data_IF_401583377781
#
_entry.id   IF_401583377781
#
_cell.length_a   1.000
_cell.length_b   1.000
_cell.length_c   1.000
_cell.angle_alpha   90.00
_cell.angle_beta   90.00
_cell.angle_gamma   90.00
#
_symmetry.space_group_name_H-M   'P 1'
#
loop_
_entity.id
_entity.type
_entity.pdbx_description
1 polymer ?
#
# COMPACT_ATOMS: atom_id res chain seq x y z
N UNK A 1 18.60 -20.25 19.89
CA UNK A 1 18.06 -19.09 19.65
C UNK A 1 16.90 -18.53 19.99
N UNK A 2 16.86 -17.44 20.50
CA UNK A 2 15.67 -17.01 21.33
C UNK A 2 14.65 -16.57 20.28
N UNK A 3 13.33 -17.12 20.65
CA UNK A 3 11.96 -16.65 19.99
C UNK A 3 12.43 -15.33 19.64
N UNK A 4 11.85 -14.68 18.26
CA UNK A 4 11.03 -13.04 18.54
C UNK A 4 10.19 -13.00 19.93
N UNK A 5 9.67 -13.18 19.99
CA UNK A 5 8.85 -13.09 21.08
C UNK A 5 9.78 -12.31 22.84
N UNK A 6 10.59 -13.76 22.90
CA UNK A 6 11.44 -12.98 23.77
C UNK A 6 12.73 -12.36 23.55
N UNK A 7 13.19 -12.16 22.11
CA UNK A 7 14.29 -11.11 21.87
C UNK A 7 13.34 -9.21 22.28
N UNK A 8 12.26 -9.50 21.69
CA UNK A 8 11.99 -8.02 22.14
C UNK A 8 10.77 -7.97 23.18
N UNK A 9 10.65 -9.03 23.88
CA UNK A 9 9.74 -8.74 25.05
C UNK A 9 8.38 -8.50 24.75
N UNK A 10 8.05 -9.91 23.73
CA UNK A 10 6.63 -9.22 23.36
C UNK A 10 5.45 -10.52 23.62
N UNK A 11 4.52 -10.15 24.04
CA UNK A 11 3.26 -10.89 23.99
C UNK A 11 2.92 -11.83 23.55
N UNK A 12 2.43 -13.32 23.41
CA UNK A 12 1.66 -14.10 22.87
C UNK A 12 0.29 -13.74 22.56
N UNK A 13 -0.77 -13.55 21.68
CA UNK A 13 -1.84 -13.45 21.50
C UNK A 13 -2.50 -14.06 20.72
N UNK A 14 -3.79 -15.13 21.49
CA UNK A 14 -4.86 -16.00 20.38
C UNK A 14 -5.88 -14.74 20.26
N UNK A 15 -6.19 -14.56 19.01
CA UNK A 15 -7.22 -13.63 18.62
C UNK A 15 -8.51 -14.33 18.02
N UNK A 16 -9.24 -13.87 18.90
CA UNK A 16 -11.01 -14.24 18.62
C UNK A 16 -11.97 -13.15 18.41
N UNK A 17 -11.55 -12.01 18.28
CA UNK A 17 -12.38 -11.09 18.12
C UNK A 17 -12.13 -10.17 16.62
N UNK A 18 -11.73 -11.33 15.65
CA UNK A 18 -11.69 -10.78 13.94
C UNK A 18 -10.67 -9.54 13.97
N UNK A 19 -10.63 -8.61 13.08
CA UNK A 19 -9.90 -7.76 12.34
C UNK A 19 -9.50 -6.90 13.37
N UNK A 20 -8.04 -6.62 14.28
CA UNK A 20 -8.12 -5.51 15.05
C UNK A 20 -6.90 -4.77 14.78
N UNK A 21 -6.94 -3.59 14.61
CA UNK A 21 -5.90 -2.98 14.87
C UNK A 21 -4.56 -2.93 15.56
N UNK A 22 -5.06 -2.99 17.12
CA UNK A 22 -4.25 -3.37 17.56
C UNK A 22 -3.11 -4.81 17.81
N UNK A 23 -3.80 -5.25 16.83
CA UNK A 23 -3.11 -6.82 16.66
C UNK A 23 -2.79 -6.79 15.12
N UNK A 24 -2.54 -5.79 14.60
CA UNK A 24 -2.12 -5.90 13.58
C UNK A 24 -2.85 -6.39 12.27
N UNK A 25 -4.46 -5.95 12.49
CA UNK A 25 -5.45 -6.20 11.48
C UNK A 25 -5.75 -7.69 10.82
N UNK A 26 -4.96 -8.02 9.69
CA UNK A 26 -5.12 -9.17 8.85
C UNK A 26 -4.30 -9.79 8.64
N UNK A 27 -4.25 -11.68 8.99
CA UNK A 27 -3.46 -12.47 8.61
C UNK A 27 -3.16 -13.51 7.16
N UNK A 28 -2.36 -12.90 6.58
CA UNK A 28 -1.90 -12.86 4.94
C UNK A 28 -2.24 -14.36 4.64
N UNK A 29 -2.76 -15.00 3.96
CA UNK A 29 -2.88 -16.90 3.50
C UNK A 29 -1.40 -17.41 3.03
N UNK A 30 -1.51 -18.08 2.74
CA UNK A 30 0.12 -18.77 2.74
C UNK A 30 0.70 -18.11 1.58
N UNK A 31 -0.58 -18.30 0.32
CA UNK A 31 -0.61 -17.96 -1.36
C UNK A 31 -0.43 -16.54 -1.12
N UNK A 32 -0.56 -15.17 -0.31
CA UNK A 32 -0.26 -13.74 -0.19
C UNK A 32 1.14 -14.12 0.01
N UNK A 33 1.50 -14.59 1.01
CA UNK A 33 2.64 -14.63 1.60
C UNK A 33 4.36 -14.64 0.65
N UNK A 34 3.93 -16.15 -0.10
CA UNK A 34 4.51 -16.70 -1.32
C UNK A 34 4.72 -15.85 -2.44
N UNK A 35 3.60 -15.10 -2.88
CA UNK A 35 3.71 -13.62 -3.58
C UNK A 35 4.64 -12.16 -3.10
N UNK A 36 4.78 -12.91 -1.74
CA UNK A 36 5.60 -11.42 -1.26
C UNK A 36 7.07 -11.74 -1.15
N UNK A 37 6.93 -13.03 -0.76
CA UNK A 37 8.75 -13.62 -1.25
C UNK A 37 9.29 -13.38 -2.64
N UNK A 38 8.05 -14.00 -3.65
CA UNK A 38 8.62 -14.05 -4.70
C UNK A 38 8.90 -12.31 -5.25
N UNK A 39 7.82 -11.36 -5.03
CA UNK A 39 8.11 -9.89 -5.56
C UNK A 39 9.46 -9.64 -4.86
N UNK A 40 9.76 -9.40 -3.52
CA UNK A 40 11.07 -9.29 -2.52
C UNK A 40 12.38 -9.89 -2.93
N UNK A 41 12.56 -10.79 -3.94
CA UNK A 41 13.37 -11.65 -4.10
C UNK A 41 13.95 -11.67 -5.99
N UNK A 42 12.82 -11.04 -6.64
CA UNK A 42 12.71 -10.79 -7.78
C UNK A 42 13.13 -8.72 -8.25
N UNK A 43 13.75 -8.22 -9.33
CA UNK A 43 14.09 -7.16 -9.49
C UNK A 43 12.70 -6.48 -10.75
N UNK A 44 12.08 -5.41 -10.60
CA UNK A 44 11.12 -5.33 -11.62
C UNK A 44 11.58 -3.95 -11.79
N UNK A 45 11.19 -3.91 -13.41
CA UNK A 45 11.11 -2.11 -14.04
C UNK A 45 10.10 -1.37 -13.06
N UNK A 46 9.99 -0.40 -12.24
CA UNK A 46 9.06 0.02 -11.32
C UNK A 46 8.04 0.65 -11.86
N UNK A 47 8.14 1.48 -13.08
CA UNK A 47 7.13 1.99 -13.90
C UNK A 47 6.20 1.05 -14.24
N UNK A 48 6.82 0.21 -14.89
CA UNK A 48 6.04 -0.75 -15.77
C UNK A 48 4.95 -1.69 -14.51
N UNK A 49 5.43 -1.91 -13.62
CA UNK A 49 5.04 -2.83 -12.52
C UNK A 49 3.93 -1.78 -11.88
N UNK A 50 3.73 -0.79 -11.73
CA UNK A 50 3.22 0.30 -11.17
C UNK A 50 2.22 0.21 -12.52
N UNK A 51 1.96 0.71 -13.91
CA UNK A 51 1.29 0.81 -14.84
C UNK A 51 0.67 -0.17 -15.22
N UNK A 52 1.09 -1.23 -15.59
CA UNK A 52 0.57 -2.75 -15.30
C UNK A 52 -0.50 -3.44 -14.17
N UNK A 53 -0.14 -2.96 -13.18
CA UNK A 53 -0.74 -3.59 -12.26
C UNK A 53 -2.11 -3.01 -11.66
N UNK A 54 -1.70 -1.11 -12.33
CA UNK A 54 -2.80 -0.18 -12.20
C UNK A 54 -4.04 -0.45 -13.09
N UNK A 55 -3.56 -0.73 -14.45
CA UNK A 55 -4.30 -1.44 -15.20
C UNK A 55 -4.89 -2.54 -15.07
N UNK A 56 -4.70 -3.63 -14.45
CA UNK A 56 -5.50 -5.15 -14.45
C UNK A 56 -6.16 -4.52 -12.78
N UNK A 57 -5.92 -3.53 -12.21
CA UNK A 57 -7.32 -3.56 -11.17
C UNK A 57 -7.99 -2.60 -11.80
N UNK A 58 -7.88 -1.86 -12.56
CA UNK A 58 -9.25 -0.85 -13.09
C UNK A 58 -10.16 -1.52 -13.93
N UNK A 59 -9.59 -2.82 -14.77
CA UNK A 59 -10.27 -3.55 -15.15
C UNK A 59 -10.81 -4.83 -14.45
N UNK A 60 -10.69 -5.05 -13.51
CA UNK A 60 -11.57 -5.81 -11.84
C UNK A 60 -13.13 -5.16 -10.99
N UNK A 61 -12.39 -3.54 -11.49
CA UNK A 61 -13.08 -2.51 -10.49
C UNK A 61 -14.31 -2.22 -12.04
N UNK A 62 -13.48 -1.95 -12.96
CA UNK A 62 -14.53 -1.46 -14.07
C UNK A 62 -14.41 0.23 -13.94
N UNK A 63 -13.34 0.47 -14.02
CA UNK A 63 -12.80 1.96 -14.04
C UNK A 63 -12.20 2.52 -14.83
N UNK A 64 -12.20 3.60 -15.20
CA UNK A 64 -11.07 4.60 -16.21
C UNK A 64 -9.39 4.13 -15.23
N UNK A 65 -8.63 4.23 -14.60
CA UNK A 65 -7.52 4.13 -14.14
C UNK A 65 -8.01 3.74 -12.45
N UNK A 66 -6.56 3.09 -12.09
CA UNK A 66 -6.32 2.40 -10.74
C UNK A 66 -4.82 2.68 -10.45
N UNK A 67 -4.44 3.12 -9.51
CA UNK A 67 -3.25 3.34 -8.96
C UNK A 67 -2.91 2.49 -7.17
N UNK A 68 -1.57 1.97 -7.40
CA UNK A 68 -1.27 1.36 -6.19
C UNK A 68 -0.64 2.04 -5.54
N UNK A 69 -1.32 2.78 -4.40
CA UNK A 69 -0.20 3.78 -3.00
C UNK A 69 0.21 2.45 -1.64
N UNK A 70 0.93 3.38 -0.41
CA UNK A 70 1.68 2.69 0.41
C UNK A 70 0.06 2.41 1.02
N UNK A 71 -1.03 3.41 1.14
CA UNK A 71 -1.79 3.01 2.31
C UNK A 71 -3.40 4.14 2.05
N UNK A 72 -4.07 3.84 2.45
CA UNK A 72 -5.37 4.50 2.07
C UNK A 72 -5.37 6.54 2.84
N UNK A 73 -4.53 6.43 3.33
CA UNK A 73 -4.00 7.61 4.18
C UNK A 73 -3.48 8.53 3.06
N UNK A 74 -2.67 7.81 2.55
CA UNK A 74 -1.53 8.33 0.78
C UNK A 74 -2.18 8.28 0.02
N UNK A 75 -3.43 7.57 -0.30
CA UNK A 75 -4.91 7.54 -1.59
C UNK A 75 -5.17 9.18 -1.15
N UNK A 76 -5.80 8.69 0.14
CA UNK A 76 -6.07 10.27 0.29
C UNK A 76 -5.78 11.70 0.10
N UNK A 77 -4.20 11.55 0.81
CA UNK A 77 -3.40 12.97 0.52
C UNK A 77 -3.39 12.76 -0.92
N UNK A 78 -2.93 11.77 -1.88
CA UNK A 78 -2.79 12.12 -3.18
C UNK A 78 -4.28 12.71 -4.09
N UNK A 79 -5.36 12.04 -3.98
CA UNK A 79 -6.54 12.61 -4.16
C UNK A 79 -6.80 13.96 -3.89
N UNK A 80 -7.08 14.30 -3.08
CA UNK A 80 -6.84 16.02 -2.28
C UNK A 80 -5.96 17.12 -3.40
N UNK A 81 -4.96 16.56 -3.58
CA UNK A 81 -3.67 17.30 -3.72
C UNK A 81 -3.72 17.52 -5.70
N UNK A 82 -4.41 15.83 -6.11
CA UNK A 82 -4.57 16.05 -7.83
C UNK A 82 -5.92 16.70 -7.58
N UNK A 83 -7.02 16.98 -6.88
CA UNK A 83 -8.08 18.47 -6.97
C UNK A 83 -7.61 19.74 -7.28
N UNK A 84 -6.76 20.02 -5.95
CA UNK A 84 -6.06 21.27 -6.39
C UNK A 84 -5.10 21.35 -7.22
N UNK A 85 -4.01 20.68 -8.05
CA UNK A 85 -3.21 20.91 -8.47
C UNK A 85 -3.72 21.11 -9.75
N UNK A 86 -4.48 20.36 -10.55
CA UNK A 86 -5.53 19.80 -11.91
C UNK A 86 -4.01 19.45 -12.60
N UNK A 87 -3.72 20.84 -13.57
CA UNK A 87 -3.13 20.56 -14.91
C UNK A 87 -2.24 21.16 -14.99
N UNK A 88 -1.90 22.36 -13.56
CA UNK A 88 -0.59 23.08 -12.88
C UNK A 88 0.16 22.02 -12.63
N UNK A 89 1.68 22.52 -13.65
CA UNK A 89 3.02 21.93 -13.19
C UNK A 89 3.69 22.62 -12.21
N UNK A 90 3.34 23.81 -11.76
CA UNK A 90 4.14 24.53 -11.11
C UNK A 90 3.45 23.52 -9.58
N UNK A 91 1.88 24.03 -9.79
CA UNK A 91 1.88 23.44 -8.45
C UNK A 91 1.86 21.98 -7.81
N UNK A 92 1.84 21.23 -8.89
CA UNK A 92 2.31 19.87 -8.41
C UNK A 92 3.41 19.43 -7.97
N UNK A 93 4.81 20.07 -8.12
CA UNK A 93 6.42 20.10 -7.35
C UNK A 93 5.96 21.58 -6.33
N UNK A 94 5.73 22.28 -6.28
CA UNK A 94 4.93 23.46 -5.53
C UNK A 94 3.45 23.97 -4.31
N UNK A 95 3.44 22.52 -4.14
CA UNK A 95 1.62 22.32 -3.54
C UNK A 95 1.53 23.92 -2.61
N UNK A 96 2.55 24.08 -1.81
CA UNK A 96 2.91 24.86 -0.56
C UNK A 96 2.48 26.79 -0.67
N UNK A 97 2.92 26.61 -2.53
CA UNK A 97 3.15 28.21 -2.78
C UNK A 97 1.43 28.77 -3.26
N UNK A 98 0.81 27.71 -3.02
CA UNK A 98 -0.55 28.66 -3.19
C UNK A 98 -1.11 29.12 -2.06
N UNK A 99 -0.73 30.66 -1.82
CA UNK A 99 -0.62 32.24 -1.27
C UNK A 99 -1.34 32.54 -2.15
#
# INVERSE_FOLDING_TARGET
MSSVYEKYNLKQVINTSGRMTILGVSTPRQEVIDAVDYGLNHYFEIKDLVNKTGAYIAGLLNVEDAVIVSCASAGIAQSVAAVIVKDNANLLVNLHSLR
#
